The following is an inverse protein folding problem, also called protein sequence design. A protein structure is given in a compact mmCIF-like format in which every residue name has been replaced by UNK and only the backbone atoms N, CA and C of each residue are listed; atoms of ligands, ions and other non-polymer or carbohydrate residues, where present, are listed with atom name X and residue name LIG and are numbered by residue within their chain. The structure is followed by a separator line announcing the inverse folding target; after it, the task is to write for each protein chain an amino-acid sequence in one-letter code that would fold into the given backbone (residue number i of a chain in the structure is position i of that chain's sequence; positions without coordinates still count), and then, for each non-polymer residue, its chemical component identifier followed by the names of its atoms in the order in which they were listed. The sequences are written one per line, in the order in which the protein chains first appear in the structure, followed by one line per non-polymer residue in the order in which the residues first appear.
data_IF_544300750805
#
_entry.id   IF_544300750805
#
_cell.length_a   1.000
_cell.length_b   1.000
_cell.length_c   1.000
_cell.angle_alpha   90.00
_cell.angle_beta   90.00
_cell.angle_gamma   90.00
#
_symmetry.space_group_name_H-M   'P 1'
#
loop_
_entity.id
_entity.type
_entity.pdbx_description
1 polymer ?
#
# COMPACT_ATOMS: atom_id res chain seq x y z
N UNK A 1 1.77 -21.21 11.25
CA UNK A 1 3.36 -20.84 11.53
C UNK A 1 2.40 -19.08 12.12
N UNK A 2 2.75 -19.33 13.67
CA UNK A 2 2.10 -18.08 14.30
C UNK A 2 2.12 -16.91 13.30
N UNK A 3 1.18 -15.99 13.40
CA UNK A 3 1.50 -14.86 12.61
C UNK A 3 2.10 -13.54 13.89
N UNK A 4 3.35 -12.96 12.78
CA UNK A 4 3.75 -11.98 13.84
C UNK A 4 2.80 -10.67 14.13
N UNK A 5 2.41 -10.09 15.04
CA UNK A 5 0.84 -9.46 14.88
C UNK A 5 1.57 -8.13 16.00
N UNK A 6 1.65 -6.75 15.46
CA UNK A 6 2.00 -6.37 17.33
C UNK A 6 0.63 -6.71 18.40
N UNK A 7 0.53 -6.15 18.99
CA UNK A 7 -0.58 -6.65 20.24
C UNK A 7 -2.10 -6.20 20.34
N UNK A 8 -1.70 -4.71 19.05
CA UNK A 8 -3.20 -3.89 18.77
C UNK A 8 -3.75 -5.08 17.49
N UNK A 9 -2.78 -5.56 16.99
CA UNK A 9 -3.05 -5.99 15.20
C UNK A 9 -3.66 -7.60 16.11
N UNK A 10 -3.23 -8.06 16.66
CA UNK A 10 -3.67 -8.95 17.30
C UNK A 10 -4.64 -9.24 18.18
N UNK A 11 -5.41 -8.16 18.38
CA UNK A 11 -6.49 -8.24 19.22
C UNK A 11 -7.58 -7.77 17.97
N UNK A 12 -7.22 -7.55 17.03
CA UNK A 12 -8.32 -7.18 15.67
C UNK A 12 -8.38 -8.29 15.54
N UNK A 13 -7.13 -9.09 14.82
CA UNK A 13 -7.60 -10.89 14.17
C UNK A 13 -8.40 -11.31 14.95
N UNK A 14 -7.80 -11.58 16.78
CA UNK A 14 -8.99 -12.52 17.55
C UNK A 14 -10.73 -11.76 17.29
N UNK A 15 -10.60 -10.31 16.65
CA UNK A 15 -12.27 -9.77 17.41
C UNK A 15 -12.73 -10.45 15.67
N UNK A 16 -11.85 -10.44 14.88
CA UNK A 16 -12.39 -11.14 13.14
C UNK A 16 -12.70 -12.09 13.08
N UNK A 17 -11.77 -13.21 13.87
CA UNK A 17 -11.84 -14.81 13.43
C UNK A 17 -12.66 -15.40 14.28
N UNK A 18 -12.74 -14.54 16.10
CA UNK A 18 -13.65 -15.55 17.20
C UNK A 18 -14.83 -14.42 17.26
N UNK A 19 -15.23 -13.35 16.68
CA UNK A 19 -16.16 -12.53 16.69
C UNK A 19 -17.59 -12.99 15.69
N UNK A 20 -17.26 -13.78 15.00
CA UNK A 20 -18.44 -14.40 14.26
C UNK A 20 -19.33 -12.99 13.77
N UNK A 21 -18.85 -11.98 13.27
CA UNK A 21 -19.41 -10.83 12.74
C UNK A 21 -20.17 -10.83 11.28
N UNK A 22 -21.62 -10.48 11.46
CA UNK A 22 -22.00 -10.56 10.23
C UNK A 22 -21.87 -9.28 9.61
N UNK A 23 -22.62 -8.83 8.29
CA UNK A 23 -21.73 -7.72 7.49
C UNK A 23 -22.42 -6.17 8.29
N UNK A 24 -23.58 -6.55 9.03
CA UNK A 24 -24.09 -5.45 9.63
C UNK A 24 -22.94 -5.15 11.01
N UNK A 25 -23.06 -5.93 11.87
CA UNK A 25 -21.88 -5.97 13.20
C UNK A 25 -20.97 -5.43 12.60
N UNK A 26 -20.26 -6.03 11.53
CA UNK A 26 -18.76 -5.39 11.20
C UNK A 26 -18.89 -3.74 10.95
N UNK A 27 -19.95 -3.27 9.87
CA UNK A 27 -20.42 -2.24 9.57
C UNK A 27 -20.28 -1.53 10.56
N UNK A 28 -20.90 -1.56 11.45
CA UNK A 28 -21.21 -1.02 12.98
C UNK A 28 -19.83 -1.16 14.08
N UNK A 29 -18.88 -2.53 14.15
CA UNK A 29 -17.45 -2.01 14.66
C UNK A 29 -17.02 -0.91 13.98
N UNK A 30 -16.57 -0.75 12.27
CA UNK A 30 -16.09 0.02 11.55
C UNK A 30 -16.23 1.84 12.08
N UNK A 31 -17.73 1.51 11.76
CA UNK A 31 -18.51 2.99 12.22
C UNK A 31 -18.73 3.40 13.79
N UNK A 32 -18.80 2.84 14.99
CA UNK A 32 -18.31 2.93 16.19
C UNK A 32 -16.48 3.67 16.33
N UNK A 33 -15.37 3.37 15.20
CA UNK A 33 -13.91 3.63 15.61
C UNK A 33 -13.73 2.78 16.59
N UNK A 34 -13.70 2.15 16.64
CA UNK A 34 -13.74 0.77 17.17
C UNK A 34 -11.87 0.09 17.22
N UNK A 35 -11.43 0.02 15.90
CA UNK A 35 -10.23 0.09 15.16
C UNK A 35 -9.52 0.69 16.26
N UNK A 36 -8.62 0.97 16.88
CA UNK A 36 -7.28 1.94 17.36
C UNK A 36 -6.69 1.83 15.85
N UNK A 37 -7.21 2.84 14.86
CA UNK A 37 -6.44 3.29 13.77
C UNK A 37 -4.50 4.08 14.12
N UNK A 38 -3.89 3.35 13.73
CA UNK A 38 -2.24 3.78 13.92
C UNK A 38 -2.25 5.14 12.95
N UNK A 39 -1.82 6.04 14.18
CA UNK A 39 -1.26 7.29 13.70
C UNK A 39 0.06 7.53 13.69
N UNK A 40 0.44 8.57 12.93
CA UNK A 40 1.90 8.90 12.58
C UNK A 40 2.68 9.40 13.84
N UNK A 41 2.12 10.03 14.70
CA UNK A 41 2.13 10.32 15.92
C UNK A 41 2.94 9.55 16.83
N UNK A 42 1.83 8.50 17.15
CA UNK A 42 2.01 7.35 18.38
C UNK A 42 3.03 6.65 17.67
N UNK A 43 3.05 6.29 16.39
CA UNK A 43 3.85 5.44 16.18
C UNK A 43 5.50 5.82 16.24
N UNK A 44 5.44 7.31 15.91
CA UNK A 44 7.27 8.05 15.75
C UNK A 44 7.47 8.11 17.44
N UNK A 45 5.96 8.46 18.20
CA UNK A 45 7.03 8.15 19.95
C UNK A 45 7.01 6.91 20.19
N UNK A 46 6.73 5.63 19.74
CA UNK A 46 7.12 4.52 20.18
C UNK A 46 8.23 3.95 19.54
N UNK A 47 8.39 4.52 18.37
CA UNK A 47 10.32 4.36 17.55
C UNK A 47 11.31 4.91 18.09
N UNK A 48 10.91 6.07 18.86
CA UNK A 48 11.39 7.58 19.67
C UNK A 48 10.99 7.75 20.99
N UNK A 49 11.43 7.34 21.85
CA UNK A 49 10.88 7.06 23.31
C UNK A 49 11.26 8.24 24.00
N UNK A 50 12.25 9.33 23.74
CA UNK A 50 12.61 10.68 24.17
C UNK A 50 11.26 11.64 23.93
N UNK A 51 11.12 12.60 25.04
CA UNK A 51 10.45 13.57 24.45
C UNK A 51 11.10 14.86 24.10
N UNK A 52 12.18 15.18 23.44
CA UNK A 52 12.85 15.70 22.75
C UNK A 52 12.29 16.14 20.79
N UNK A 53 11.80 15.00 20.80
CA UNK A 53 11.27 14.85 19.35
C UNK A 53 11.12 16.57 18.45
N UNK A 54 9.97 17.20 18.63
CA UNK A 54 9.96 18.06 17.85
C UNK A 54 11.41 18.85 17.81
N UNK A 55 11.98 19.10 18.93
CA UNK A 55 13.32 20.01 19.42
C UNK A 55 14.17 18.96 18.14
N UNK A 56 14.35 18.06 18.10
CA UNK A 56 15.34 17.66 17.14
C UNK A 56 14.75 17.28 15.94
N UNK A 57 13.78 17.54 16.12
CA UNK A 57 13.39 17.64 13.88
C UNK A 57 13.31 19.44 13.89
N UNK A 58 13.42 19.92 14.60
CA UNK A 58 13.38 21.14 14.20
C UNK A 58 14.54 21.44 14.10
N UNK A 59 15.37 21.29 15.23
CA UNK A 59 17.12 21.35 14.72
C UNK A 59 17.51 21.05 13.60
N UNK A 60 17.23 19.70 13.08
CA UNK A 60 17.38 19.50 11.89
C UNK A 60 16.95 19.70 10.59
N UNK A 61 15.79 20.41 10.76
CA UNK A 61 15.16 21.06 9.33
C UNK A 61 15.43 22.79 9.34
N UNK A 62 15.94 23.04 10.51
CA UNK A 62 16.78 24.31 10.11
C UNK A 62 17.93 24.46 10.09
N UNK A 63 18.50 23.09 9.58
CA UNK A 63 20.00 23.16 9.45
C UNK A 63 20.26 22.59 7.36
N UNK A 64 18.84 22.09 7.25
CA UNK A 64 18.87 21.87 5.64
C UNK A 64 17.64 22.69 5.03
N UNK A 65 17.11 23.50 5.84
CA UNK A 65 16.15 24.36 4.76
C UNK A 65 16.62 25.94 4.54
N UNK A 66 16.36 26.39 3.77
CA UNK A 66 16.75 27.96 3.38
C UNK A 66 15.96 28.57 4.59
N UNK A 67 16.08 29.91 5.26
CA UNK A 67 15.69 30.70 5.95
C UNK A 67 13.88 31.03 5.53
N UNK A 68 13.61 30.85 3.99
CA UNK A 68 12.01 31.36 4.61
C UNK A 68 10.99 30.05 4.07
N UNK A 69 11.43 28.71 4.28
CA UNK A 69 10.66 27.69 4.61
C UNK A 69 10.76 26.83 5.80
N UNK A 70 11.38 27.54 6.93
CA UNK A 70 11.41 27.22 8.26
C UNK A 70 10.47 27.41 8.82
N UNK A 71 9.59 28.67 9.06
CA UNK A 71 8.65 29.02 9.95
C UNK A 71 7.50 27.80 9.29
N UNK A 72 7.61 27.96 7.97
CA UNK A 72 6.61 26.98 7.44
C UNK A 72 6.46 25.19 7.73
N UNK A 73 7.93 25.00 7.96
CA UNK A 73 7.97 23.69 8.66
C UNK A 73 7.81 23.37 10.25
N UNK A 74 8.38 24.41 11.00
CA UNK A 74 7.98 24.55 12.35
C UNK A 74 6.36 24.26 12.63
N UNK A 75 5.64 24.65 12.13
CA UNK A 75 4.21 24.61 11.75
C UNK A 75 3.50 23.47 11.14
N UNK A 76 4.60 23.00 10.26
CA UNK A 76 4.08 21.17 9.50
C UNK A 76 4.65 20.11 10.67
N UNK A 77 5.73 20.46 11.02
CA UNK A 77 6.59 19.53 12.54
C UNK A 77 5.18 19.75 13.66
N UNK A 78 4.79 20.53 14.23
CA UNK A 78 3.98 21.02 15.26
C UNK A 78 2.77 19.85 14.98
N UNK A 79 1.53 20.03 13.84
CA UNK A 79 0.69 19.42 13.46
C UNK A 79 1.30 17.59 13.08
N UNK A 80 2.40 17.64 12.76
CA UNK A 80 2.31 16.04 12.40
C UNK A 80 2.27 15.59 14.17
N UNK A 81 2.91 16.22 14.88
CA UNK A 81 3.18 15.82 16.18
C UNK A 81 1.96 16.30 17.60
N UNK A 82 0.84 16.53 16.73
CA UNK A 82 -0.26 17.00 17.15
C UNK A 82 -1.56 15.97 16.74
N UNK A 83 -1.20 14.79 15.95
CA UNK A 83 -1.75 14.14 14.98
C UNK A 83 -2.77 14.83 13.91
N UNK A 84 -2.84 15.51 13.58
CA UNK A 84 -3.50 16.33 12.80
C UNK A 84 -3.41 16.27 11.16
N UNK A 85 -2.30 15.95 10.69
CA UNK A 85 -1.62 15.53 9.88
C UNK A 85 -0.19 14.80 9.57
N UNK A 86 -0.16 14.04 8.42
CA UNK A 86 1.35 13.48 8.38
C UNK A 86 1.92 13.83 7.49
N UNK A 87 3.02 13.15 7.30
CA UNK A 87 3.90 14.02 6.28
C UNK A 87 3.55 13.44 4.82
N UNK A 88 3.41 14.78 3.89
CA UNK A 88 2.86 14.55 2.33
C UNK A 88 4.14 14.12 1.50
N UNK A 89 4.89 14.47 1.79
CA UNK A 89 6.21 14.16 1.13
C UNK A 89 6.96 12.58 1.62
N UNK A 90 7.33 11.94 0.77
CA UNK A 90 8.26 10.74 1.06
C UNK A 90 9.49 10.82 1.25
N UNK A 91 10.27 12.14 1.11
CA UNK A 91 11.59 12.26 1.38
C UNK A 91 11.39 13.12 2.87
N UNK A 92 10.56 13.29 3.61
CA UNK A 92 9.71 14.20 4.77
C UNK A 92 10.14 12.87 5.59
N UNK A 93 10.10 11.41 5.59
CA UNK A 93 10.24 10.45 6.43
C UNK A 93 11.49 10.09 6.33
N UNK A 94 12.66 9.89 5.67
CA UNK A 94 13.85 9.94 5.55
C UNK A 94 14.44 10.64 6.24
N UNK A 95 14.17 12.23 5.82
CA UNK A 95 14.51 13.04 7.25
C UNK A 95 14.26 12.81 8.37
N UNK A 96 12.80 12.53 8.62
CA UNK A 96 12.50 12.06 9.81
C UNK A 96 13.58 10.97 10.87
N UNK A 97 13.56 10.01 9.64
CA UNK A 97 14.62 8.89 10.55
C UNK A 97 15.94 9.45 10.13
N UNK A 98 16.88 10.49 9.89
CA UNK A 98 17.88 10.76 10.07
C UNK A 98 18.02 11.54 10.79
N UNK A 99 17.06 12.63 11.28
CA UNK A 99 16.88 13.48 13.06
C UNK A 99 17.13 13.16 13.77
N UNK A 100 15.97 11.69 14.05
CA UNK A 100 15.71 10.88 15.09
C UNK A 100 16.39 9.62 15.19
N UNK A 101 17.54 9.37 14.28
CA UNK A 101 18.44 8.11 14.10
C UNK A 101 17.91 6.70 14.23
N UNK A 102 16.63 7.37 13.70
CA UNK A 102 15.99 5.53 13.19
C UNK A 102 16.92 4.55 12.39
N UNK A 103 16.48 3.26 12.73
CA UNK A 103 16.79 2.25 11.84
C UNK A 103 16.20 2.03 10.58
N UNK A 104 16.72 1.08 9.75
CA UNK A 104 16.39 1.39 8.12
C UNK A 104 14.99 0.52 8.67
N UNK A 105 14.18 -0.61 9.40
CA UNK A 105 13.35 -1.12 9.67
C UNK A 105 12.47 -0.41 10.36
N UNK A 106 12.58 0.72 11.15
CA UNK A 106 11.78 1.43 11.65
C UNK A 106 11.09 2.55 10.35
N UNK A 107 11.84 3.09 9.29
CA UNK A 107 11.78 3.95 8.36
C UNK A 107 10.91 2.96 7.54
N UNK A 108 11.07 1.56 7.43
CA UNK A 108 10.42 0.79 6.65
C UNK A 108 8.76 1.02 6.47
N UNK A 109 8.86 0.72 7.99
CA UNK A 109 7.39 0.89 8.74
C UNK A 109 7.07 1.98 8.52
N UNK A 110 7.96 2.84 8.73
CA UNK A 110 7.15 4.67 8.81
C UNK A 110 6.13 4.42 7.72
N UNK A 111 7.57 4.35 6.22
CA UNK A 111 6.80 4.62 4.87
C UNK A 111 5.52 3.73 4.64
N UNK A 112 5.60 2.61 5.09
CA UNK A 112 4.53 1.48 4.53
C UNK A 112 3.16 1.92 5.25
N UNK A 113 2.74 2.17 6.24
CA UNK A 113 1.98 2.39 7.33
C UNK A 113 1.32 4.04 7.04
N UNK A 114 2.26 5.43 6.33
CA UNK A 114 1.54 6.04 6.10
C UNK A 114 1.40 6.43 4.62
N UNK A 115 1.95 5.18 3.41
CA UNK A 115 2.38 5.99 1.85
C UNK A 115 2.00 4.47 1.17
N UNK A 116 1.28 3.52 2.01
CA UNK A 116 0.95 2.05 1.74
C UNK A 116 2.44 0.99 0.77
N UNK A 117 3.49 1.88 0.83
CA UNK A 117 4.67 1.36 0.28
C UNK A 117 5.80 1.41 1.12
N UNK A 118 6.80 0.29 1.05
CA UNK A 118 8.00 0.25 1.53
C UNK A 118 9.29 0.94 0.87
N UNK A 119 10.43 1.39 1.53
CA UNK A 119 11.59 1.80 0.90
C UNK A 119 11.24 1.39 -0.64
N UNK A 120 11.25 2.00 -1.92
CA UNK A 120 11.57 1.79 -2.97
C UNK A 120 13.12 1.70 -3.58
N UNK A 121 13.67 0.89 -3.62
CA UNK A 121 15.33 0.56 -3.83
C UNK A 121 15.40 0.76 -5.55
N UNK A 122 13.77 1.30 -6.14
CA UNK A 122 13.95 1.35 -7.22
C UNK A 122 13.83 2.82 -7.67
N UNK A 123 13.68 3.70 -6.91
CA UNK A 123 14.21 4.96 -6.69
C UNK A 123 15.57 4.83 -6.62
N UNK A 124 16.50 5.47 -7.08
CA UNK A 124 18.54 5.44 -6.76
C UNK A 124 18.22 6.53 -5.20
N UNK A 125 17.16 7.57 -5.71
CA UNK A 125 17.65 8.17 -4.37
C UNK A 125 17.01 7.78 -3.18
N UNK A 126 16.11 7.34 -2.84
CA UNK A 126 15.33 5.94 -1.81
C UNK A 126 16.31 5.35 -1.22
N UNK A 127 16.64 4.28 -2.28
CA UNK A 127 18.02 3.81 -1.97
C UNK A 127 19.44 3.98 -1.90
N UNK A 128 19.73 4.81 -2.23
CA UNK A 128 21.27 5.75 -1.42
C UNK A 128 20.48 6.75 0.08
N UNK A 129 19.40 7.18 0.54
CA UNK A 129 19.19 7.56 1.58
C UNK A 129 19.14 6.19 2.31
N UNK A 130 18.68 4.92 2.16
CA UNK A 130 18.79 4.01 3.31
C UNK A 130 19.62 3.49 3.03
N UNK A 131 20.37 3.14 2.16
CA UNK A 131 21.82 2.64 2.45
C UNK A 131 22.98 3.56 3.83
N UNK A 132 22.96 4.82 3.66
CA UNK A 132 23.53 6.21 4.37
C UNK A 132 22.74 5.61 6.10
N UNK A 133 21.54 5.44 5.81
CA UNK A 133 20.74 5.65 7.39
C UNK A 133 21.41 4.08 7.64
N UNK A 134 21.13 2.93 6.83
CA UNK A 134 21.82 1.91 7.44
C UNK A 134 23.10 1.81 8.56
N UNK A 135 23.86 2.55 7.58
CA UNK A 135 25.41 2.45 7.77
C UNK A 135 25.97 3.83 8.73
N UNK A 136 24.55 4.39 9.27
CA UNK A 136 25.37 5.31 10.15
C UNK A 136 25.56 6.61 9.93
N UNK A 137 25.52 7.24 8.75
CA UNK A 137 26.12 8.42 7.90
C UNK A 137 24.89 9.43 8.06
N UNK A 138 25.20 10.64 7.57
CA UNK A 138 25.02 11.91 7.83
C UNK A 138 24.18 12.22 6.61
N UNK A 139 22.61 12.74 6.66
CA UNK A 139 21.83 12.78 5.36
C UNK A 139 22.16 13.93 4.80
N UNK A 140 22.94 14.99 5.08
CA UNK A 140 24.41 16.11 4.40
C UNK A 140 24.97 14.97 3.55
N UNK A 141 25.61 13.74 3.99
CA UNK A 141 26.33 13.11 2.79
C UNK A 141 26.01 12.43 2.18
N UNK A 142 24.45 11.80 2.23
CA UNK A 142 23.89 10.73 1.51
C UNK A 142 23.50 11.75 -0.04
N UNK A 143 22.94 13.33 0.77
CA UNK A 143 22.60 14.53 -0.40
C UNK A 143 23.93 14.78 -1.12
N UNK A 144 25.24 15.08 -0.72
CA UNK A 144 26.35 14.94 -1.14
C UNK A 144 26.43 14.02 -2.40
N UNK A 145 26.85 12.78 -1.66
CA UNK A 145 27.43 11.78 -2.65
C UNK A 145 25.88 11.73 -4.16
N UNK A 146 24.75 11.51 -3.75
CA UNK A 146 23.90 11.86 -4.84
C UNK A 146 23.86 12.84 -5.34
N UNK A 147 24.24 13.86 -4.84
CA UNK A 147 25.16 14.95 -6.13
C UNK A 147 26.08 14.55 -7.06
N UNK A 148 27.69 14.25 -6.53
CA UNK A 148 28.28 13.24 -7.37
C UNK A 148 27.61 12.60 -7.79
N UNK A 149 26.99 11.89 -7.84
CA UNK A 149 26.39 10.73 -8.68
C UNK A 149 25.94 11.25 -9.85
N UNK A 150 24.75 12.02 -9.85
CA UNK A 150 24.10 12.58 -10.78
C UNK A 150 25.49 13.47 -11.84
N UNK A 151 26.53 13.86 -11.52
CA UNK A 151 27.48 14.63 -12.46
C UNK A 151 28.12 13.20 -12.87
N UNK A 152 27.89 12.14 -12.29
CA UNK A 152 28.69 10.69 -13.36
C UNK A 152 27.88 10.24 -13.82
N UNK A 153 26.16 10.93 -13.87
CA UNK A 153 25.45 10.17 -14.56
C UNK A 153 25.31 11.10 -16.04
N UNK A 154 25.25 12.12 -15.84
CA UNK A 154 25.57 13.53 -17.04
C UNK A 154 26.74 12.60 -18.30
N UNK A 155 27.69 12.53 -17.29
CA UNK A 155 29.03 11.97 -18.46
C UNK A 155 29.04 10.37 -18.97
N UNK A 156 27.85 9.57 -18.48
CA UNK A 156 27.80 8.15 -19.55
C UNK A 156 26.60 8.00 -20.03
N UNK A 157 25.54 9.51 -19.94
CA UNK A 157 24.66 9.26 -21.28
C UNK A 157 24.45 10.28 -22.04
N UNK A 158 26.00 10.39 -22.21
CA UNK A 158 26.48 11.38 -23.46
C UNK A 158 27.18 10.03 -23.96
N UNK A 159 27.16 8.41 -23.82
CA UNK A 159 28.10 7.69 -24.44
C UNK A 159 27.02 6.40 -25.45
N UNK A 160 25.61 6.81 -24.64
CA UNK A 160 25.22 5.00 -24.61
C UNK A 160 23.59 5.73 -25.58
N UNK A 161 23.46 5.33 -26.74
CA UNK A 161 22.22 5.35 -27.04
C UNK A 161 20.98 4.36 -26.59
N UNK A 162 19.97 4.94 -25.94
CA UNK A 162 19.20 4.06 -25.01
C UNK A 162 18.37 3.06 -26.03
N UNK A 163 18.47 1.52 -25.76
CA UNK A 163 18.08 0.67 -25.96
C UNK A 163 16.47 0.36 -25.49
N UNK A 164 15.23 0.63 -26.21
CA UNK A 164 14.47 0.48 -25.57
C UNK A 164 14.51 -1.00 -25.03
N UNK A 165 14.57 -1.93 -24.15
CA UNK A 165 14.29 -3.21 -24.40
C UNK A 165 12.95 -3.49 -24.19
N UNK A 166 11.76 -3.33 -25.06
CA UNK A 166 10.70 -3.83 -24.57
C UNK A 166 10.61 -4.43 -25.88
N UNK A 167 10.70 -5.77 -25.04
CA UNK A 167 9.89 -6.88 -26.00
C UNK A 167 8.58 -7.12 -25.93
N UNK A 168 8.00 -7.66 -26.71
CA UNK A 168 6.55 -7.64 -27.24
C UNK A 168 5.92 -8.33 -26.42
N UNK A 169 6.21 -9.58 -25.62
CA UNK A 169 5.30 -10.45 -24.93
C UNK A 169 5.32 -10.24 -23.16
N UNK A 170 6.30 -8.78 -22.86
CA UNK A 170 6.34 -8.46 -21.40
C UNK A 170 6.61 -9.38 -20.12
N UNK A 171 7.11 -10.15 -20.45
CA UNK A 171 7.57 -11.03 -19.18
C UNK A 171 8.78 -12.07 -19.20
N UNK A 172 10.06 -11.12 -18.11
CA UNK A 172 11.12 -11.81 -18.14
C UNK A 172 11.91 -11.02 -17.24
N UNK A 173 12.56 -11.70 -16.59
CA UNK A 173 13.77 -11.04 -15.26
C UNK A 173 13.28 -9.65 -15.12
N UNK A 174 13.05 -8.44 -15.75
CA UNK A 174 12.23 -7.06 -15.65
C UNK A 174 11.10 -7.04 -14.45
N UNK A 175 9.87 -8.34 -13.96
CA UNK A 175 9.35 -8.43 -12.92
C UNK A 175 9.67 -8.68 -11.60
N UNK A 176 10.97 -9.23 -11.54
CA UNK A 176 11.70 -9.24 -10.37
C UNK A 176 12.25 -7.80 -10.20
N UNK A 177 12.51 -6.87 -10.81
CA UNK A 177 13.62 -5.40 -10.51
C UNK A 177 13.19 -5.14 -9.20
N UNK A 178 12.16 -5.28 -8.55
CA UNK A 178 12.10 -4.62 -7.14
C UNK A 178 12.91 -5.40 -6.33
N UNK A 179 12.90 -6.89 -6.35
CA UNK A 179 13.28 -7.59 -5.11
C UNK A 179 14.95 -7.82 -5.77
N UNK A 180 15.22 -8.03 -6.62
CA UNK A 180 16.80 -8.19 -7.59
C UNK A 180 17.57 -6.92 -6.54
N UNK A 181 17.00 -5.37 -6.82
CA UNK A 181 17.64 -4.00 -6.61
C UNK A 181 17.83 -3.77 -5.22
N UNK A 182 16.66 -4.54 -4.62
CA UNK A 182 16.82 -4.72 -3.41
C UNK A 182 18.28 -5.79 -2.65
N UNK A 183 17.63 -6.75 -2.76
CA UNK A 183 18.75 -8.00 -2.59
C UNK A 183 20.60 -7.05 -3.15
N UNK A 184 20.37 -6.70 -4.39
CA UNK A 184 21.88 -5.57 -4.40
C UNK A 184 21.87 -4.75 -3.94
N UNK A 185 21.16 -3.60 -3.56
CA UNK A 185 21.88 -3.02 -2.17
C UNK A 185 21.85 -3.27 -1.27
N UNK A 186 21.25 -4.85 -1.05
CA UNK A 186 21.96 -5.45 0.86
C UNK A 186 23.29 -5.41 1.00
N UNK A 187 23.63 -5.86 -0.23
CA UNK A 187 25.01 -6.62 -0.25
C UNK A 187 26.08 -5.52 -0.11
N UNK A 188 25.70 -4.15 -0.63
CA UNK A 188 26.57 -3.09 -0.53
C UNK A 188 27.04 -2.66 0.54
N UNK A 189 28.44 -2.76 1.15
CA UNK A 189 29.36 -2.57 2.07
C UNK A 189 29.93 -1.02 2.41
N UNK A 190 30.18 -0.62 1.42
CA UNK A 190 31.32 0.80 1.03
C UNK A 190 30.76 1.74 -0.21
N UNK A 191 30.98 2.99 0.37
CA UNK A 191 30.33 3.85 -0.57
C UNK A 191 30.89 4.11 -1.95
N UNK A 192 32.32 3.15 -2.44
CA UNK A 192 32.68 2.85 -3.68
C UNK A 192 31.76 1.86 -3.98
N UNK A 193 31.57 0.63 -3.50
CA UNK A 193 30.36 -0.52 -3.86
C UNK A 193 29.11 0.10 -4.42
N UNK A 194 28.76 1.23 -3.61
CA UNK A 194 27.43 1.66 -3.42
C UNK A 194 27.21 2.63 -5.04
N UNK A 195 28.47 3.32 -5.52
CA UNK A 195 28.32 3.95 -6.74
C UNK A 195 28.34 2.99 -8.00
N UNK A 196 28.89 2.40 -7.47
CA UNK A 196 28.85 0.68 -9.02
C UNK A 196 27.52 0.76 -8.39
N UNK A 197 27.14 0.31 -7.96
CA UNK A 197 25.93 -0.68 -7.56
C UNK A 197 24.98 0.22 -8.76
N UNK A 198 24.84 1.47 -8.00
CA UNK A 198 24.08 2.27 -8.30
C UNK A 198 24.01 2.65 -10.19
N UNK A 199 25.35 3.12 -10.15
CA UNK A 199 25.66 3.29 -11.40
C UNK A 199 25.40 1.43 -12.81
N UNK A 200 25.19 0.60 -12.12
CA UNK A 200 24.97 -0.37 -12.55
C UNK A 200 23.41 -0.31 -12.66
N UNK A 201 22.10 0.17 -12.09
CA UNK A 201 21.04 0.02 -11.85
C UNK A 201 20.29 1.45 -12.43
N UNK A 202 20.95 2.16 -12.95
CA UNK A 202 20.35 3.66 -13.85
C UNK A 202 19.18 3.46 -14.71
N UNK A 203 19.45 2.19 -15.36
CA UNK A 203 18.79 1.68 -16.93
C UNK A 203 17.59 1.07 -15.87
N UNK A 204 17.30 0.70 -14.85
CA UNK A 204 16.33 0.12 -14.60
C UNK A 204 15.49 1.07 -12.89
N UNK A 205 15.79 2.48 -12.64
CA UNK A 205 15.35 2.60 -11.84
C UNK A 205 14.17 3.54 -12.86
N UNK A 206 13.05 4.14 -11.76
CA UNK A 206 11.97 4.80 -12.03
C UNK A 206 10.97 4.15 -12.66
N UNK A 207 11.17 2.86 -12.97
CA UNK A 207 10.38 1.77 -13.46
C UNK A 207 8.89 1.44 -12.72
N UNK A 208 7.34 1.61 -13.11
CA UNK A 208 6.10 1.30 -12.89
C UNK A 208 6.73 -0.22 -11.61
N UNK A 209 5.92 -0.93 -11.03
CA UNK A 209 5.67 -1.88 -10.18
C UNK A 209 5.28 -2.82 -11.02
N UNK A 210 6.31 -3.65 -12.11
CA UNK A 210 5.80 -4.69 -12.66
C UNK A 210 5.53 -6.03 -12.57
N UNK A 211 6.16 -6.11 -11.13
CA UNK A 211 5.29 -7.37 -10.42
C UNK A 211 3.82 -7.03 -9.94
N UNK A 212 3.50 -5.79 -9.48
CA UNK A 212 1.93 -5.15 -9.01
C UNK A 212 1.20 -5.42 -10.49
N UNK A 213 1.50 -4.94 -11.49
CA UNK A 213 0.97 -5.57 -12.72
C UNK A 213 0.83 -6.76 -13.34
N UNK A 214 1.42 -7.99 -12.67
CA UNK A 214 1.55 -9.00 -13.27
C UNK A 214 -0.01 -9.44 -12.95
N UNK A 215 0.10 -9.44 -11.06
CA UNK A 215 -1.26 -9.60 -10.57
C UNK A 215 -2.34 -8.80 -10.96
N UNK A 216 -2.45 -7.37 -11.34
CA UNK A 216 -3.63 -7.11 -11.91
C UNK A 216 -4.09 -7.40 -12.79
N UNK A 217 -2.89 -8.00 -14.23
CA UNK A 217 -3.46 -7.86 -15.21
C UNK A 217 -3.57 -9.47 -15.29
N UNK A 218 -3.55 -10.83 -14.52
CA UNK A 218 -3.98 -11.86 -13.91
C UNK A 218 -5.62 -11.84 -13.48
N UNK A 219 -5.24 -11.33 -12.19
CA UNK A 219 -6.78 -11.06 -12.40
C UNK A 219 -7.77 -9.91 -12.66
N UNK A 220 -7.42 -8.87 -13.35
CA UNK A 220 -8.45 -7.91 -14.33
C UNK A 220 -8.96 -9.00 -15.42
N UNK A 221 -7.89 -9.63 -15.72
CA UNK A 221 -8.31 -10.84 -16.98
C UNK A 221 -9.71 -11.73 -16.73
N UNK A 222 -9.71 -12.21 -15.43
CA UNK A 222 -10.98 -13.28 -14.70
C UNK A 222 -11.63 -12.46 -15.36
N UNK A 223 -11.69 -11.30 -14.60
CA UNK A 223 -13.16 -10.00 -14.83
C UNK A 223 -13.43 -9.51 -15.97
N UNK A 224 -12.28 -9.80 -16.69
CA UNK A 224 -12.88 -9.31 -18.91
C UNK A 224 -13.83 -10.74 -18.87
N UNK A 225 -12.69 -11.97 -18.41
CA UNK A 225 -13.47 -13.53 -19.35
C UNK A 225 -14.05 -14.15 -18.28
N UNK A 226 -14.77 -13.96 -17.79
CA UNK A 226 -15.88 -14.47 -16.90
C UNK A 226 -16.14 -15.88 -17.48
N UNK A 227 -15.22 -17.13 -16.61
CA UNK A 227 -15.84 -18.37 -17.43
C UNK A 227 -17.14 -18.77 -16.51
N UNK A 228 -18.28 -19.26 -17.32
CA UNK A 228 -19.52 -19.63 -16.91
C UNK A 228 -19.73 -21.28 -16.65
N UNK A 229 -20.12 -20.94 -15.47
CA UNK A 229 -20.52 -22.60 -15.17
C UNK A 229 -20.58 -23.54 -15.95
N UNK A 230 -21.49 -23.37 -16.76
CA UNK A 230 -21.44 -24.48 -18.26
C UNK A 230 -19.99 -24.39 -19.36
N UNK A 231 -19.15 -24.02 -19.15
CA UNK A 231 -17.51 -23.81 -19.75
C UNK A 231 -17.81 -23.10 -20.93
N UNK A 232 -19.10 -22.56 -21.04
CA UNK A 232 -19.13 -21.33 -22.38
C UNK A 232 -18.68 -20.22 -21.93
N UNK A 233 -17.71 -19.16 -23.01
CA UNK A 233 -16.88 -17.97 -22.96
C UNK A 233 -18.35 -16.89 -22.69
N UNK A 234 -18.33 -16.31 -21.51
CA UNK A 234 -19.21 -14.87 -22.11
C UNK A 234 -18.64 -13.97 -22.83
N UNK A 235 -19.23 -13.08 -23.36
CA UNK A 235 -18.38 -12.03 -23.91
C UNK A 235 -17.87 -11.33 -23.20
N UNK A 236 -16.54 -10.70 -24.05
CA UNK A 236 -15.63 -9.79 -23.10
C UNK A 236 -16.36 -8.54 -22.57
N UNK A 237 -16.09 -8.50 -21.05
CA UNK A 237 -16.62 -7.53 -20.46
C UNK A 237 -15.82 -6.58 -21.01
N UNK A 238 -16.43 -4.87 -21.06
CA UNK A 238 -15.79 -4.19 -21.03
C UNK A 238 -15.42 -3.78 -19.60
N UNK A 239 -14.14 -2.28 -19.27
CA UNK A 239 -14.02 -1.97 -18.26
C UNK A 239 -15.23 -1.20 -17.70
N UNK A 240 -15.77 -0.64 -17.79
CA UNK A 240 -17.34 -0.41 -17.04
C UNK A 240 -17.29 -1.45 -16.45
N UNK A 241 -17.99 -2.36 -17.23
CA UNK A 241 -18.82 -3.90 -16.99
C UNK A 241 -18.16 -4.24 -15.84
N UNK A 242 -16.41 -4.34 -15.75
CA UNK A 242 -15.97 -5.20 -14.70
C UNK A 242 -16.07 -4.00 -13.64
N UNK A 243 -16.34 -2.80 -13.65
CA UNK A 243 -16.41 -1.66 -12.47
C UNK A 243 -17.53 -1.95 -11.82
N UNK A 244 -18.79 -1.96 -12.57
CA UNK A 244 -20.03 -1.87 -12.21
C UNK A 244 -20.66 -3.19 -11.32
N UNK A 245 -20.08 -4.41 -12.07
CA UNK A 245 -20.14 -5.66 -11.79
C UNK A 245 -19.60 -6.45 -10.70
N UNK A 246 -18.07 -6.24 -10.12
CA UNK A 246 -17.34 -6.62 -9.70
C UNK A 246 -16.60 -5.61 -8.49
N UNK A 247 -16.60 -4.33 -8.86
CA UNK A 247 -15.09 -3.77 -8.18
C UNK A 247 -16.22 -2.32 -7.71
N UNK A 248 -17.44 -2.16 -7.94
CA UNK A 248 -18.16 -0.94 -6.82
C UNK A 248 -18.55 -1.31 -5.94
N UNK A 249 -18.77 -2.90 -5.68
CA UNK A 249 -19.30 -3.72 -4.51
C UNK A 249 -20.28 -2.38 -3.47
N UNK A 250 -20.99 -1.89 -3.99
CA UNK A 250 -22.04 -0.58 -3.82
C UNK A 250 -21.43 0.25 -2.82
N UNK A 251 -20.28 0.63 -3.55
CA UNK A 251 -19.73 1.92 -2.92
C UNK A 251 -20.51 3.00 -3.48
N UNK A 252 -20.77 4.03 -2.86
CA UNK A 252 -20.89 5.69 -3.41
C UNK A 252 -20.42 6.02 -3.97
N UNK A 253 -21.23 6.76 -5.49
CA UNK A 253 -20.46 7.36 -6.49
C UNK A 253 -20.44 8.89 -6.11
N UNK A 254 -20.72 9.60 -5.42
CA UNK A 254 -20.74 10.54 -4.66
C UNK A 254 -19.19 11.24 -4.44
N UNK A 255 -18.86 12.41 -4.91
CA UNK A 255 -17.55 12.80 -4.77
C UNK A 255 -17.56 13.96 -3.28
N UNK A 256 -18.96 14.38 -2.83
CA UNK A 256 -18.71 15.02 -1.33
C UNK A 256 -18.51 14.16 -0.28
N UNK A 257 -18.30 14.43 0.48
CA UNK A 257 -17.69 13.61 1.69
C UNK A 257 -17.36 14.28 3.15
N UNK A 258 -18.02 15.33 2.95
CA UNK A 258 -18.19 16.28 4.54
C UNK A 258 -19.02 15.44 5.46
N UNK A 259 -19.88 14.81 5.16
CA UNK A 259 -20.70 13.96 6.12
C UNK A 259 -20.35 12.72 6.27
N UNK A 260 -19.48 12.24 5.81
CA UNK A 260 -18.67 10.58 6.18
C UNK A 260 -17.69 11.04 7.26
N UNK A 261 -17.93 9.92 8.01
CA UNK A 261 -16.61 9.49 9.37
C UNK A 261 -15.35 9.12 8.97
N UNK A 262 -14.89 9.51 10.10
CA UNK A 262 -13.24 9.01 9.56
C UNK A 262 -12.71 7.90 8.25
N UNK A 263 -13.41 6.65 9.42
CA UNK A 263 -13.48 5.30 8.43
C UNK A 263 -13.65 4.83 7.28
N UNK A 264 -15.02 5.94 6.91
CA UNK A 264 -15.68 6.03 5.44
C UNK A 264 -14.61 6.25 4.52
N UNK A 265 -14.11 8.05 5.19
CA UNK A 265 -13.13 8.21 4.26
C UNK A 265 -12.03 8.12 4.00
N UNK A 266 -11.00 6.96 4.72
CA UNK A 266 -10.41 6.11 4.52
C UNK A 266 -10.46 4.79 3.41
N UNK A 267 -11.55 4.75 3.92
CA UNK A 267 -12.06 3.53 2.96
C UNK A 267 -12.18 3.78 1.24
N UNK A 268 -13.04 4.49 1.27
CA UNK A 268 -13.68 5.21 -0.08
C UNK A 268 -12.57 6.49 -0.45
N UNK A 269 -11.65 6.68 -0.21
CA UNK A 269 -10.54 7.40 -0.36
C UNK A 269 -9.45 6.83 -1.76
N UNK A 270 -9.20 5.34 -1.32
CA UNK A 270 -9.04 4.44 -2.32
C UNK A 270 -9.57 3.19 -2.94
N UNK A 271 -10.65 3.57 -3.46
CA UNK A 271 -11.47 2.62 -4.21
C UNK A 271 -11.29 3.24 -5.38
N UNK A 272 -11.40 2.38 -6.22
CA UNK A 272 -11.02 2.14 -8.06
C UNK A 272 -12.29 2.78 -8.58
N UNK A 273 -11.72 3.58 -9.48
CA UNK A 273 -13.28 4.33 -10.62
C UNK A 273 -12.45 3.64 -12.03
N UNK A 274 -13.73 3.83 -13.02
CA UNK A 274 -13.32 3.16 -14.50
C UNK A 274 -12.13 3.81 -14.86
N UNK A 275 -12.09 5.10 -14.57
CA UNK A 275 -10.95 5.78 -15.08
C UNK A 275 -9.35 5.64 -14.77
N UNK A 276 -9.18 5.29 -13.55
CA UNK A 276 -7.85 4.78 -12.54
C UNK A 276 -7.39 3.48 -13.39
N UNK A 277 -8.73 2.56 -13.43
CA UNK A 277 -7.98 1.07 -13.71
C UNK A 277 -7.70 1.16 -15.30
N UNK A 278 -8.59 2.21 -16.14
CA UNK A 278 -7.78 2.02 -17.82
C UNK A 278 -6.32 2.74 -17.57
N UNK A 279 -5.88 3.75 -16.58
CA UNK A 279 -4.60 4.48 -16.80
C UNK A 279 -3.92 3.12 -16.03
N UNK A 280 -4.02 2.53 -15.31
CA UNK A 280 -3.26 1.17 -14.90
C UNK A 280 -3.39 0.27 -16.08
N UNK A 281 -4.55 0.49 -16.38
CA UNK A 281 -4.34 -1.03 -17.63
C UNK A 281 -2.97 -0.50 -18.60
N UNK A 282 -3.60 0.89 -19.26
CA UNK A 282 -2.64 1.93 -19.80
C UNK A 282 -1.23 1.70 -19.95
N UNK A 283 -0.68 1.30 -18.42
CA UNK A 283 0.97 1.48 -18.12
C UNK A 283 1.40 3.01 -17.81
N UNK A 284 -0.22 3.81 -17.83
CA UNK A 284 0.10 5.34 -16.98
C UNK A 284 -0.07 5.79 -15.75
N UNK A 285 -0.55 5.05 -14.82
CA UNK A 285 -0.35 5.26 -13.12
C UNK A 285 0.04 3.44 -12.65
N UNK A 286 0.85 3.33 -11.26
CA UNK A 286 1.04 2.36 -11.09
C UNK A 286 0.27 1.46 -10.36
N UNK A 287 0.15 0.41 -10.14
CA UNK A 287 -1.01 -0.46 -9.42
C UNK A 287 -1.34 -0.12 -7.81
N UNK A 288 -1.72 0.40 -7.34
CA UNK A 288 -2.33 0.70 -6.04
C UNK A 288 -2.43 -0.50 -5.47
N UNK A 289 -1.99 -0.57 -3.92
CA UNK A 289 -2.06 -1.65 -2.70
C UNK A 289 -3.34 -2.19 -3.01
N UNK A 290 -3.70 -1.33 -2.30
CA UNK A 290 -5.43 -1.30 -1.98
C UNK A 290 -6.33 -1.95 -3.73
N UNK A 291 -5.80 -1.78 -4.50
CA UNK A 291 -6.72 -2.49 -5.91
C UNK A 291 -6.09 -3.82 -6.50
N UNK A 292 -4.87 -4.01 -5.63
CA UNK A 292 -4.21 -5.68 -5.62
C UNK A 292 -5.18 -6.61 -4.33
N UNK A 293 -5.58 -6.11 -3.25
CA UNK A 293 -6.01 -6.60 -2.24
C UNK A 293 -8.14 -6.40 -2.57
N UNK A 294 -8.66 -5.74 -3.27
CA UNK A 294 -9.28 -5.96 -3.84
C UNK A 294 -9.63 -6.62 -4.63
N UNK A 295 -9.04 -6.54 -6.00
CA UNK A 295 -8.90 -7.81 -6.87
C UNK A 295 -8.70 -9.14 -5.93
N UNK A 296 -7.78 -9.75 -5.85
CA UNK A 296 -7.91 -10.93 -4.69
C UNK A 296 -9.39 -11.30 -4.33
N UNK A 297 -9.65 -10.16 -3.26
CA UNK A 297 -10.85 -10.05 -3.07
C UNK A 297 -12.19 -11.27 -3.78
N UNK A 298 -12.21 -10.14 -5.03
CA UNK A 298 -13.27 -10.03 -5.96
C UNK A 298 -12.94 -11.42 -6.78
N UNK A 299 -11.71 -11.89 -7.13
CA UNK A 299 -11.09 -13.41 -7.40
C UNK A 299 -10.95 -14.26 -6.78
N UNK A 300 -11.24 -14.07 -5.05
CA UNK A 300 -11.18 -15.34 -4.40
C UNK A 300 -9.76 -16.34 -4.75
N UNK A 301 -8.87 -15.56 -5.55
CA UNK A 301 -7.73 -15.60 -5.47
C UNK A 301 -7.51 -17.23 -6.52
N UNK A 302 -8.79 -17.50 -7.38
CA UNK A 302 -8.67 -18.55 -7.90
C UNK A 302 -7.62 -18.65 -9.20
N UNK A 303 -7.45 -19.53 -9.16
CA UNK A 303 -6.91 -19.11 -10.55
C UNK A 303 -7.63 -19.52 -11.58
N UNK A 304 -7.90 -19.52 -12.81
CA UNK A 304 -9.12 -19.79 -13.77
C UNK A 304 -9.27 -21.46 -14.05
N UNK A 305 -8.09 -21.85 -13.45
CA UNK A 305 -7.34 -23.87 -14.25
C UNK A 305 -9.09 -24.20 -12.88
N UNK A 306 -9.87 -23.94 -12.34
CA UNK A 306 -10.58 -25.17 -11.62
C UNK A 306 -9.88 -25.77 -10.57
N UNK A 307 -8.51 -26.21 -10.40
CA UNK A 307 -7.99 -26.44 -9.40
C UNK A 307 -8.36 -26.64 -7.96
N UNK A 308 -8.95 -27.39 -7.72
CA UNK A 308 -9.07 -28.29 -5.72
C UNK A 308 -8.42 -26.88 -5.34
N UNK A 309 -9.14 -26.27 -4.11
CA UNK A 309 -8.42 -25.97 -2.91
C UNK A 309 -8.16 -26.74 -1.98
N UNK A 310 -7.63 -27.52 -1.26
CA UNK A 310 -6.77 -28.19 -0.20
C UNK A 310 -8.04 -27.51 1.14
N UNK A 311 -7.89 -26.06 0.98
CA UNK A 311 -8.71 -25.57 2.09
C UNK A 311 -9.76 -25.16 1.67
N UNK A 312 -10.81 -25.74 0.73
CA UNK A 312 -12.00 -26.35 0.68
C UNK A 312 -12.22 -27.21 1.45
N UNK A 313 -12.02 -27.67 2.41
CA UNK A 313 -12.08 -29.20 2.74
C UNK A 313 -12.54 -28.64 4.76
N UNK A 314 -13.84 -29.66 4.66
CA UNK A 314 -14.40 -29.37 5.82
C UNK A 314 -13.27 -29.71 7.29
N UNK A 315 -12.52 -30.21 6.99
CA UNK A 315 -11.33 -30.79 8.40
C UNK A 315 -9.93 -29.27 8.32
N UNK A 316 -10.31 -28.36 7.40
CA UNK A 316 -9.34 -27.48 7.68
C UNK A 316 -10.04 -26.55 8.44
N UNK A 317 -9.67 -26.17 9.72
CA UNK A 317 -10.68 -24.93 10.93
C UNK A 317 -10.31 -23.47 9.13
N UNK A 318 -11.03 -22.52 10.41
CA UNK A 318 -11.33 -21.27 9.78
C UNK A 318 -9.91 -20.19 10.36
N UNK A 319 -9.41 -20.38 11.13
CA UNK A 319 -8.08 -19.99 11.35
C UNK A 319 -6.97 -20.38 10.44
N UNK A 320 -6.89 -21.76 9.98
CA UNK A 320 -6.08 -22.19 9.38
C UNK A 320 -6.23 -21.21 7.71
N UNK A 321 -7.43 -21.40 7.10
CA UNK A 321 -7.92 -20.58 5.97
C UNK A 321 -7.04 -19.25 6.16
N UNK A 322 -7.62 -18.07 6.94
CA UNK A 322 -7.57 -16.94 6.95
C UNK A 322 -5.75 -16.77 7.08
N UNK A 323 -4.82 -17.96 8.02
CA UNK A 323 -3.64 -18.22 7.99
C UNK A 323 -3.02 -17.76 6.32
N UNK A 324 -3.80 -18.88 5.75
CA UNK A 324 -3.10 -19.16 4.79
C UNK A 324 -3.61 -17.68 3.12
N UNK A 325 -4.63 -17.34 3.58
CA UNK A 325 -4.75 -15.97 2.88
C UNK A 325 -3.65 -14.53 3.30
N UNK A 326 -3.50 -14.60 4.71
CA UNK A 326 -3.01 -13.64 5.07
C UNK A 326 -1.39 -13.90 4.93
N UNK A 327 -0.67 -15.29 4.50
CA UNK A 327 0.69 -15.50 3.73
C UNK A 327 0.47 -15.58 2.16
N UNK A 328 -0.07 -15.43 1.85
CA UNK A 328 -0.61 -15.31 0.29
C UNK A 328 -0.87 -14.02 0.00
N UNK A 329 -1.78 -12.74 1.28
CA UNK A 329 -1.28 -11.47 0.44
C UNK A 329 -0.28 -10.83 0.43
N UNK A 330 0.04 -11.44 1.90
CA UNK A 330 1.84 -10.68 2.25
C UNK A 330 3.02 -11.06 0.74
N UNK A 331 2.58 -12.13 0.84
CA UNK A 331 3.42 -12.51 -0.22
C UNK A 331 3.52 -11.35 -1.42
N UNK A 332 2.75 -11.55 -1.82
CA UNK A 332 2.00 -10.63 -3.04
C UNK A 332 2.34 -9.32 -2.86
N UNK A 333 2.02 -8.64 -1.84
CA UNK A 333 2.28 -7.44 -1.54
C UNK A 333 3.72 -7.11 -1.07
N UNK A 334 4.74 -8.23 -0.77
CA UNK A 334 6.43 -8.41 -0.61
C UNK A 334 6.57 -8.18 -1.51
N UNK A 335 6.51 -9.16 -2.90
CA UNK A 335 7.20 -9.11 -4.43
C UNK A 335 6.56 -7.97 -5.45
N UNK A 336 5.90 -7.08 -4.46
CA UNK A 336 5.41 -5.76 -5.30
C UNK A 336 5.72 -4.85 -4.72
N UNK A 337 6.55 -4.85 -3.57
CA UNK A 337 7.08 -3.63 -3.14
C UNK A 337 6.17 -2.84 -2.01
N UNK A 338 5.10 -3.03 -1.71
CA UNK A 338 4.40 -2.98 -0.78
C UNK A 338 4.54 -2.99 0.39
N UNK A 339 3.47 -2.40 1.96
CA UNK A 339 3.77 -2.48 2.96
C UNK A 339 2.86 -4.14 3.00
N UNK A 340 3.14 -4.93 4.27
CA UNK A 340 2.25 -5.89 4.48
C UNK A 340 0.87 -5.12 5.39
N UNK A 341 0.08 -5.91 5.25
CA UNK A 341 -1.15 -5.80 5.95
C UNK A 341 -1.16 -5.49 7.24
N UNK A 342 -1.76 -4.57 7.88
CA UNK A 342 -1.88 -4.44 9.54
C UNK A 342 -3.22 -4.28 9.91
N UNK A 343 -4.01 -4.16 10.18
CA UNK A 343 -4.91 -4.68 11.05
C UNK A 343 -5.55 -3.13 12.00
N UNK A 344 -4.91 -2.67 12.37
CA UNK A 344 -5.01 -1.48 12.80
C UNK A 344 -5.30 -0.24 11.68
N UNK A 345 -5.22 -0.56 10.42
CA UNK A 345 -5.20 -0.12 9.29
C UNK A 345 -7.27 -0.37 8.47
N UNK A 346 -8.17 0.41 8.34
CA UNK A 346 -9.60 0.11 8.31
C UNK A 346 -9.66 -0.55 7.27
N UNK A 347 -9.14 -0.31 5.80
CA UNK A 347 -8.91 -0.68 5.17
C UNK A 347 -8.66 -2.36 4.82
N UNK A 348 -7.17 -2.92 5.65
CA UNK A 348 -6.79 -3.93 5.26
C UNK A 348 -7.41 -5.08 6.72
N UNK A 349 -8.18 -4.35 7.57
CA UNK A 349 -9.08 -5.22 8.24
C UNK A 349 -10.24 -5.47 7.47
N UNK A 350 -11.09 -4.65 6.72
CA UNK A 350 -12.03 -5.07 6.20
C UNK A 350 -11.84 -6.38 5.01
N UNK A 351 -10.71 -6.33 4.48
CA UNK A 351 -10.16 -7.34 3.91
C UNK A 351 -9.55 -8.57 4.58
N UNK A 352 -9.36 -8.13 5.51
CA UNK A 352 -8.86 -9.57 6.27
C UNK A 352 -11.05 -10.24 6.80
N UNK A 353 -11.45 -9.22 7.19
CA UNK A 353 -13.22 -9.83 7.06
C UNK A 353 -13.77 -10.42 6.33
N UNK A 354 -13.45 -9.70 4.68
CA UNK A 354 -13.95 -10.40 3.46
C UNK A 354 -13.15 -12.02 3.47
N UNK A 355 -11.96 -12.41 3.72
CA UNK A 355 -11.13 -13.60 3.48
C UNK A 355 -11.63 -14.20 4.72
N UNK A 356 -12.18 -13.94 5.70
CA UNK A 356 -12.62 -15.05 6.85
C UNK A 356 -14.13 -15.21 6.64
N UNK A 357 -14.37 -15.91 5.77
CA UNK A 357 -15.39 -17.22 5.50
C UNK A 357 -15.44 -18.30 5.53
N UNK A 358 -16.57 -18.88 6.06
CA UNK A 358 -16.60 -20.14 5.78
C UNK A 358 -16.56 -21.42 4.98
N UNK A 359 -17.23 -20.89 3.46
CA UNK A 359 -17.23 -20.84 2.73
C UNK A 359 -18.21 -21.29 2.26
N UNK A 360 -19.40 -20.82 3.47
CA UNK A 360 -20.45 -20.85 2.50
C UNK A 360 -21.14 -19.32 1.58
N UNK A 361 -20.24 -18.21 1.73
CA UNK A 361 -20.58 -17.07 1.69
C UNK A 361 -19.08 -16.60 0.61
N UNK A 362 -19.27 -16.21 -0.74
CA UNK A 362 -18.36 -15.37 -1.62
C UNK A 362 -17.75 -14.35 -0.80
N UNK A 363 -16.03 -14.39 -0.76
CA UNK A 363 -15.63 -12.55 -0.13
C UNK A 363 -16.04 -11.71 -0.68
N UNK A 364 -16.26 -11.62 -1.77
CA UNK A 364 -16.86 -10.42 -2.40
C UNK A 364 -18.33 -10.09 -1.78
N UNK A 365 -19.11 -11.02 -1.69
CA UNK A 365 -20.91 -10.69 -0.78
C UNK A 365 -20.48 -10.41 0.46
N UNK A 366 -19.49 -11.13 1.01
CA UNK A 366 -19.26 -10.25 2.25
C UNK A 366 -18.39 -8.85 2.48
N UNK A 367 -17.46 -8.48 1.34
CA UNK A 367 -17.29 -7.19 1.44
C UNK A 367 -18.39 -6.26 1.37
N UNK A 368 -19.16 -6.60 0.30
CA UNK A 368 -20.00 -5.80 -0.44
C UNK A 368 -21.30 -5.64 0.52
N UNK A 369 -21.75 -6.66 1.58
CA UNK A 369 -22.62 -6.44 2.77
C UNK A 369 -22.35 -5.37 3.78
N UNK A 370 -20.53 -5.21 3.84
CA UNK A 370 -20.06 -4.15 4.66
C UNK A 370 -20.20 -3.19 4.53
N UNK A 371 -19.76 -2.97 3.06
CA UNK A 371 -20.12 -1.71 2.13
C UNK A 371 -21.60 -0.98 2.26
N UNK A 372 -22.56 -1.73 1.87
CA UNK A 372 -23.62 -1.26 1.59
C UNK A 372 -23.97 -0.56 3.40
N UNK A 373 -23.81 -1.74 4.35
CA UNK A 373 -24.50 -1.46 5.79
C UNK A 373 -23.28 -0.02 6.07
N UNK A 374 -22.05 -0.20 5.91
CA UNK A 374 -21.14 1.34 6.42
C UNK A 374 -21.94 2.53 5.97
N UNK A 375 -21.97 2.57 4.57
CA UNK A 375 -22.50 3.81 3.84
C UNK A 375 -24.44 4.49 3.57
N UNK A 376 -24.98 3.05 4.05
CA UNK A 376 -26.63 2.88 4.18
C UNK A 376 -26.86 4.79 5.31
N UNK A 377 -26.19 5.05 6.00
CA UNK A 377 -27.32 6.12 6.96
C UNK A 377 -26.05 7.16 6.39
N UNK A 378 -25.27 7.00 5.78
CA UNK A 378 -24.56 8.13 5.09
C UNK A 378 -25.23 8.84 4.18
N UNK A 379 -25.57 8.13 2.99
CA UNK A 379 -26.48 8.06 2.11
C UNK A 379 -27.95 9.04 2.03
N UNK A 380 -28.48 8.08 3.60
CA UNK A 380 -30.06 8.57 3.74
C UNK A 380 -29.44 10.01 4.61
N UNK A 381 -28.78 10.21 5.16
CA UNK A 381 -28.59 11.90 5.63
C UNK A 381 -27.66 12.32 4.35
N UNK A 382 -27.19 12.31 3.42
CA UNK A 382 -26.89 13.12 2.36
C UNK A 382 -28.41 13.45 1.59
N UNK A 383 -29.04 12.52 1.69
CA UNK A 383 -30.75 12.70 0.80
C UNK A 383 -31.36 13.55 1.40
N UNK A 384 -31.71 13.79 2.91
CA UNK A 384 -31.90 14.53 3.71
C UNK A 384 -31.34 15.86 3.25
N UNK A 385 -30.25 16.35 3.93
CA UNK A 385 -29.80 17.69 3.40
C UNK A 385 -29.86 18.08 2.26
N UNK A 386 -30.19 17.14 1.10
CA UNK A 386 -29.95 17.98 -0.40
C UNK A 386 -32.02 18.04 -0.44
N UNK A 387 -32.98 17.72 0.24
CA UNK A 387 -34.22 17.59 0.02
C UNK A 387 -34.40 18.83 1.32
N UNK A 388 -33.52 19.28 2.47
CA UNK A 388 -34.15 20.42 2.95
C UNK A 388 -32.89 21.73 3.07
N UNK A 389 -32.39 21.47 1.40
CA UNK A 389 -32.04 22.97 0.32
C UNK A 389 -30.33 23.57 1.01
N UNK A 390 -29.95 22.73 1.87
CA UNK A 390 -28.91 23.07 2.65
C UNK A 390 -27.40 22.26 1.72
#
# INVERSE_FOLDING_TARGET
MALDLTHGSAMEYETIIYGNMTPEMAAEYLRGERISIRSFSDTLRKMYPCDDIQKKLKQFFRNILVDGKRSSMDRKIQNWMSGQNQPTNREDYFRIAFALELTEAQLNFLLGMCTDYTIQYRDGREAVLAWFLRNGYGYQEAVDFLCELAEAEDIKSSVTPGGSAFDADGYTEVSRITHEIREEFRMVRTKEELRECYLRNLNRFGRLHLRSYYYFRQYLKQLIQPVSAAGESEMDYSIETVMDTYLTLQMPMGKKRSHYSLVQKLIKQNWPNTTSVRNIRNQLEDVPRKLLLLLYVVTENSDNKGDYSEFDEDYISLEERVEDHWWTLNAMLADSGMAAMDLRNAFDWLILYAVSTNGEESMSGRLEGVINELFRDADERAKELETAGI
#
